data_IF_702084007975
#
_entry.id   IF_702084007975
#
_cell.length_a   1.000
_cell.length_b   1.000
_cell.length_c   1.000
_cell.angle_alpha   90.00
_cell.angle_beta   90.00
_cell.angle_gamma   90.00
#
_symmetry.space_group_name_H-M   'P 1'
#
loop_
_entity.id
_entity.type
_entity.pdbx_description
1 polymer ?
#
# COMPACT_ATOMS: atom_id res chain seq x y z
N UNK A 1 -47.32 17.00 -47.65
CA UNK A 1 -46.97 15.75 -46.64
C UNK A 1 -45.63 15.64 -46.23
N UNK A 2 -45.91 15.66 -45.30
CA UNK A 2 -44.38 15.91 -44.55
C UNK A 2 -44.95 14.66 -43.28
N UNK A 3 -43.97 13.74 -43.38
CA UNK A 3 -44.01 12.52 -42.23
C UNK A 3 -43.29 12.94 -41.04
N UNK A 4 -43.76 13.61 -39.88
CA UNK A 4 -43.88 13.43 -38.85
C UNK A 4 -43.10 12.32 -38.09
N UNK A 5 -41.35 12.40 -37.96
CA UNK A 5 -40.84 11.68 -37.31
C UNK A 5 -41.18 11.35 -35.87
N UNK A 6 -41.65 10.23 -35.21
CA UNK A 6 -42.03 9.95 -33.65
C UNK A 6 -40.99 10.32 -32.88
N UNK A 7 -40.83 11.17 -31.77
CA UNK A 7 -39.82 12.09 -30.81
C UNK A 7 -39.48 10.29 -29.89
N UNK A 8 -38.29 9.96 -30.35
CA UNK A 8 -37.81 8.72 -29.18
C UNK A 8 -37.71 9.26 -27.81
N UNK A 9 -38.70 8.71 -27.13
CA UNK A 9 -38.71 8.60 -25.81
C UNK A 9 -37.35 8.56 -25.09
N UNK A 10 -37.13 9.01 -24.11
CA UNK A 10 -35.50 8.61 -23.29
C UNK A 10 -35.74 7.61 -22.56
N UNK A 11 -35.51 6.83 -22.95
CA UNK A 11 -35.39 5.26 -21.44
C UNK A 11 -34.69 5.99 -20.36
N UNK A 12 -34.92 5.80 -19.30
CA UNK A 12 -34.30 5.61 -18.51
C UNK A 12 -33.87 4.30 -17.60
N UNK A 13 -32.45 4.48 -16.80
CA UNK A 13 -31.97 3.16 -16.58
C UNK A 13 -32.83 2.03 -15.48
N UNK A 14 -33.55 3.25 -15.18
CA UNK A 14 -34.96 2.05 -14.01
C UNK A 14 -35.81 1.79 -15.11
N UNK A 15 -36.07 1.87 -16.14
CA UNK A 15 -36.72 1.04 -17.39
C UNK A 15 -36.64 -0.63 -18.00
N UNK A 16 -35.08 -0.54 -17.74
CA UNK A 16 -34.72 -1.98 -17.60
C UNK A 16 -35.37 -2.80 -17.16
N UNK A 17 -35.66 -3.73 -17.12
CA UNK A 17 -35.80 -4.99 -16.55
C UNK A 17 -34.67 -6.10 -15.62
N UNK A 18 -34.97 -6.72 -14.49
CA UNK A 18 -34.31 -7.12 -13.49
C UNK A 18 -32.79 -7.62 -14.13
N UNK A 19 -33.23 -8.75 -15.41
CA UNK A 19 -32.40 -9.70 -15.25
C UNK A 19 -31.65 -8.61 -16.41
N UNK A 20 -31.51 -8.11 -17.42
CA UNK A 20 -30.98 -6.69 -18.28
C UNK A 20 -30.54 -6.19 -17.05
N UNK A 21 -30.82 -6.02 -16.75
CA UNK A 21 -29.83 -4.99 -15.32
C UNK A 21 -28.77 -5.89 -14.44
N UNK A 22 -29.11 -7.21 -13.74
CA UNK A 22 -28.62 -8.43 -13.52
C UNK A 22 -27.38 -8.33 -14.41
N UNK A 23 -27.37 -8.48 -15.44
CA UNK A 23 -26.58 -8.60 -16.97
C UNK A 23 -25.49 -7.49 -16.61
N UNK A 24 -25.75 -5.99 -16.48
CA UNK A 24 -25.17 -5.13 -17.12
C UNK A 24 -24.58 -5.02 -15.61
N UNK A 25 -25.20 -5.46 -14.58
CA UNK A 25 -24.11 -5.32 -13.02
C UNK A 25 -23.06 -6.52 -12.84
N UNK A 26 -23.20 -7.49 -13.72
CA UNK A 26 -21.75 -8.39 -13.51
C UNK A 26 -20.37 -7.48 -14.39
N UNK A 27 -20.40 -6.44 -15.25
CA UNK A 27 -19.31 -5.57 -15.51
C UNK A 27 -19.09 -4.62 -14.81
N UNK A 28 -19.90 -4.25 -13.72
CA UNK A 28 -19.59 -3.28 -12.99
C UNK A 28 -18.55 -4.12 -11.77
N UNK A 29 -17.81 -2.68 -11.07
CA UNK A 29 -17.05 -3.08 -9.97
C UNK A 29 -18.23 -3.17 -8.49
N UNK A 30 -17.65 -3.41 -7.61
CA UNK A 30 -17.73 -2.87 -6.43
C UNK A 30 -18.10 -1.56 -5.66
N UNK A 31 -17.71 -1.18 -6.27
CA UNK A 31 -17.38 0.49 -6.20
C UNK A 31 -18.56 1.19 -6.95
N UNK A 32 -18.66 0.66 -8.41
CA UNK A 32 -19.71 0.99 -9.19
C UNK A 32 -21.10 0.84 -8.66
N UNK A 33 -21.20 -0.55 -8.16
CA UNK A 33 -22.44 -0.65 -7.68
C UNK A 33 -22.73 -0.11 -5.80
N UNK A 34 -22.12 0.23 -5.72
CA UNK A 34 -21.82 1.06 -4.06
C UNK A 34 -22.39 2.38 -4.82
N UNK A 35 -21.69 3.27 -5.55
CA UNK A 35 -22.07 4.25 -6.16
C UNK A 35 -23.73 4.28 -6.58
N UNK A 36 -23.81 3.14 -8.00
CA UNK A 36 -25.22 2.95 -7.83
C UNK A 36 -26.11 2.63 -6.76
N UNK A 37 -26.27 2.30 -6.44
CA UNK A 37 -27.15 2.19 -5.02
C UNK A 37 -27.07 3.66 -3.81
N UNK A 38 -26.12 4.31 -4.08
CA UNK A 38 -26.11 5.63 -3.33
C UNK A 38 -26.63 6.89 -4.38
N UNK A 39 -27.11 6.22 -5.73
CA UNK A 39 -27.87 7.30 -6.58
C UNK A 39 -29.78 7.47 -6.64
N UNK A 40 -30.06 6.43 -6.05
CA UNK A 40 -31.37 6.40 -5.87
C UNK A 40 -31.81 5.26 -5.06
N UNK A 41 -33.21 5.34 -4.65
CA UNK A 41 -33.63 4.26 -3.51
C UNK A 41 -34.30 2.98 -4.77
N UNK A 42 -34.69 3.39 -5.61
CA UNK A 42 -35.29 1.92 -6.82
C UNK A 42 -33.46 1.23 -7.17
N UNK A 43 -32.45 2.16 -7.73
CA UNK A 43 -31.39 1.65 -7.99
C UNK A 43 -30.74 1.29 -6.66
N UNK A 44 -30.79 1.12 -5.52
CA UNK A 44 -30.40 0.66 -4.38
C UNK A 44 -31.07 -0.95 -3.99
N UNK A 45 -32.13 -0.74 -4.19
CA UNK A 45 -32.97 -1.85 -4.13
C UNK A 45 -32.38 -3.06 -5.45
N UNK A 46 -32.34 -2.60 -5.96
CA UNK A 46 -31.33 -3.41 -7.44
C UNK A 46 -30.40 -3.84 -7.42
N UNK A 47 -29.48 -2.73 -7.15
CA UNK A 47 -27.93 -3.11 -6.97
C UNK A 47 -27.51 -4.06 -5.39
N UNK A 48 -28.73 -4.36 -4.52
CA UNK A 48 -28.69 -5.38 -3.23
C UNK A 48 -29.77 -6.30 -3.63
N UNK A 49 -29.84 -7.09 -4.38
CA UNK A 49 -30.80 -7.71 -5.17
C UNK A 49 -29.79 -9.05 -5.13
N UNK A 50 -30.65 -10.07 -4.07
CA UNK A 50 -29.82 -11.44 -4.13
C UNK A 50 -29.53 -12.03 -5.49
N UNK A 51 -30.09 -11.95 -6.40
CA UNK A 51 -29.70 -12.38 -8.13
C UNK A 51 -27.97 -11.78 -8.20
N UNK A 52 -27.97 -10.13 -8.28
CA UNK A 52 -26.60 -9.87 -8.43
C UNK A 52 -25.18 -10.69 -7.86
N UNK A 53 -25.91 -10.78 -6.80
CA UNK A 53 -24.75 -11.04 -5.53
C UNK A 53 -24.54 -12.30 -5.68
N UNK A 54 -25.82 -13.20 -6.04
CA UNK A 54 -25.78 -14.48 -6.57
C UNK A 54 -24.32 -14.90 -7.27
N UNK A 55 -25.12 -14.17 -9.17
CA UNK A 55 -24.07 -14.68 -10.12
C UNK A 55 -22.25 -14.14 -9.62
N UNK A 56 -21.80 -13.55 -8.88
CA UNK A 56 -20.93 -13.24 -8.30
C UNK A 56 -19.77 -13.80 -7.19
N UNK A 57 -21.00 -14.35 -6.47
CA UNK A 57 -20.73 -15.57 -5.61
C UNK A 57 -20.13 -16.47 -6.06
N UNK A 58 -21.05 -16.99 -7.15
CA UNK A 58 -20.40 -18.02 -7.67
C UNK A 58 -18.99 -18.23 -8.66
N UNK A 59 -19.53 -16.80 -9.21
CA UNK A 59 -18.01 -16.98 -10.14
C UNK A 59 -16.53 -16.86 -9.34
N UNK A 60 -16.75 -16.39 -7.70
CA UNK A 60 -15.22 -16.55 -6.96
C UNK A 60 -15.29 -17.23 -6.23
N UNK A 61 -16.71 -17.98 -5.99
CA UNK A 61 -16.39 -19.92 -5.01
C UNK A 61 -18.12 -19.99 -4.94
N UNK A 62 -17.69 -21.02 -6.35
CA UNK A 62 -18.50 -21.89 -6.87
C UNK A 62 -18.77 -22.89 -5.91
N UNK A 63 -18.21 -23.38 -4.87
CA UNK A 63 -18.95 -24.12 -3.76
C UNK A 63 -19.33 -23.65 -2.94
N UNK A 64 -20.44 -24.31 -2.19
CA UNK A 64 -21.27 -23.83 -0.78
C UNK A 64 -21.93 -22.50 -0.54
N UNK A 65 -22.65 -22.22 -1.60
CA UNK A 65 -23.51 -20.70 -1.29
C UNK A 65 -24.79 -20.89 -0.83
N UNK A 66 -24.63 -19.71 -0.47
CA UNK A 66 -26.34 -19.39 0.36
C UNK A 66 -27.58 -19.40 -0.25
N UNK A 67 -28.73 -19.89 -0.26
CA UNK A 67 -30.03 -19.97 -1.07
C UNK A 67 -30.67 -17.90 -0.36
N UNK A 68 -30.27 -17.33 0.37
CA UNK A 68 -30.64 -16.45 1.00
C UNK A 68 -30.06 -15.32 1.46
N UNK A 69 -29.96 -14.53 1.07
CA UNK A 69 -28.87 -13.01 2.14
C UNK A 69 -27.76 -13.31 1.28
N UNK A 70 -27.67 -13.24 0.04
CA UNK A 70 -26.51 -13.73 -0.65
C UNK A 70 -25.39 -12.90 -0.56
N UNK A 71 -25.89 -11.77 -0.57
CA UNK A 71 -25.28 -10.00 -0.45
C UNK A 71 -24.28 -10.70 0.88
N UNK A 72 -25.30 -10.25 2.04
CA UNK A 72 -24.53 -10.36 3.28
C UNK A 72 -23.52 -11.06 3.82
N UNK A 73 -24.08 -12.57 3.18
CA UNK A 73 -22.99 -13.53 3.46
C UNK A 73 -21.68 -13.25 2.47
N UNK A 74 -21.76 -13.12 1.16
CA UNK A 74 -21.02 -12.50 0.40
C UNK A 74 -19.73 -11.40 0.59
N UNK A 75 -20.30 -10.15 1.51
CA UNK A 75 -19.63 -9.34 2.19
C UNK A 75 -18.70 -9.99 3.67
N UNK A 76 -19.98 -10.67 4.43
CA UNK A 76 -18.96 -11.61 5.42
C UNK A 76 -17.72 -12.40 4.79
N UNK A 77 -17.49 -13.06 3.90
CA UNK A 77 -16.99 -13.67 4.01
C UNK A 77 -15.87 -12.82 2.94
N UNK A 78 -15.81 -11.90 1.85
CA UNK A 78 -15.06 -10.77 1.71
C UNK A 78 -14.19 -9.95 2.52
N UNK A 79 -15.19 -9.51 4.12
CA UNK A 79 -14.49 -9.41 4.88
C UNK A 79 -13.57 -10.09 5.73
N UNK A 80 -13.44 -11.28 5.93
CA UNK A 80 -13.04 -12.38 6.61
C UNK A 80 -11.77 -12.82 5.61
N UNK A 81 -11.84 -12.79 4.18
CA UNK A 81 -10.68 -12.66 3.12
C UNK A 81 -9.60 -11.79 3.81
N UNK A 82 -10.36 -10.46 3.98
CA UNK A 82 -9.38 -9.29 3.74
C UNK A 82 -8.72 -9.56 5.11
N UNK A 83 -9.09 -9.94 6.06
CA UNK A 83 -8.84 -10.19 7.44
C UNK A 83 -7.92 -11.51 7.91
N UNK A 84 -7.52 -12.05 6.61
CA UNK A 84 -6.56 -13.16 6.76
C UNK A 84 -7.40 -14.90 7.82
N UNK A 85 -8.70 -14.60 7.31
CA UNK A 85 -9.73 -15.66 8.56
C UNK A 85 -9.69 -16.93 8.08
N UNK A 86 -8.65 -17.41 7.51
CA UNK A 86 -8.62 -18.57 6.55
C UNK A 86 -7.22 -19.43 6.54
N UNK A 87 -7.96 -21.11 6.68
CA UNK A 87 -6.38 -21.71 6.88
C UNK A 87 -5.57 -22.54 5.81
N UNK A 88 -6.32 -21.94 5.02
CA UNK A 88 -5.95 -22.65 3.13
C UNK A 88 -5.77 -21.64 2.02
N UNK A 89 -4.67 -20.60 2.82
CA UNK A 89 -4.14 -19.83 1.39
C UNK A 89 -3.41 -20.40 0.31
N UNK A 90 -3.45 -19.74 -0.31
CA UNK A 90 -2.14 -19.85 -1.85
C UNK A 90 -0.95 -19.53 -1.64
N UNK A 91 0.50 -20.45 -1.63
CA UNK A 91 1.37 -20.13 -0.58
C UNK A 91 2.11 -20.78 -1.92
N UNK A 92 3.16 -19.39 -2.19
CA UNK A 92 4.43 -19.08 -3.12
C UNK A 92 5.18 -18.84 -2.49
N UNK A 93 6.88 -19.05 -2.96
CA UNK A 93 8.30 -18.99 -2.33
C UNK A 93 9.31 -19.05 -3.63
N UNK A 94 9.97 -17.51 -3.40
CA UNK A 94 10.99 -17.02 -4.23
C UNK A 94 12.55 -17.07 -3.53
N UNK A 95 13.59 -17.78 -4.01
CA UNK A 95 15.09 -17.22 -3.42
C UNK A 95 15.56 -15.71 -4.30
N UNK A 96 15.59 -14.98 -3.28
CA UNK A 96 16.10 -14.14 -3.59
C UNK A 96 17.86 -14.01 -3.70
N UNK A 97 18.37 -13.70 -5.04
CA UNK A 97 19.75 -14.51 -4.93
C UNK A 97 20.75 -13.20 -4.65
N UNK A 98 21.75 -13.00 -4.21
CA UNK A 98 22.64 -11.78 -3.94
C UNK A 98 23.46 -11.45 -2.65
N UNK A 99 24.27 -11.14 -2.08
CA UNK A 99 24.46 -10.48 -1.03
C UNK A 99 24.06 -9.74 -0.34
N UNK A 100 23.21 -9.18 -0.72
CA UNK A 100 22.08 -7.96 0.10
C UNK A 100 21.08 -8.28 0.70
N UNK A 101 20.28 -7.98 1.66
CA UNK A 101 19.31 -7.49 1.92
C UNK A 101 18.29 -7.39 1.16
N UNK A 102 16.89 -7.95 1.55
CA UNK A 102 16.13 -7.95 0.55
C UNK A 102 15.27 -6.46 1.47
N UNK A 103 15.24 -5.10 1.37
CA UNK A 103 15.26 -4.19 1.95
C UNK A 103 13.84 -3.54 2.05
N UNK A 104 13.14 -3.52 0.41
CA UNK A 104 11.64 -2.91 0.43
C UNK A 104 11.41 -3.90 -0.37
N UNK A 105 10.00 -4.01 -0.33
CA UNK A 105 9.05 -4.96 -1.06
C UNK A 105 7.51 -4.36 -1.13
N UNK A 106 7.20 -4.77 -2.40
CA UNK A 106 6.00 -3.36 -2.99
C UNK A 106 5.17 -5.04 -3.72
N UNK A 107 4.06 -5.05 -3.77
CA UNK A 107 3.02 -5.64 -4.05
C UNK A 107 1.91 -4.89 -5.16
N UNK A 108 2.23 -5.27 -6.83
CA UNK A 108 1.44 -4.50 -7.72
C UNK A 108 0.72 -5.71 -8.47
N UNK A 109 -0.48 -5.54 -8.54
CA UNK A 109 -1.20 -6.33 -8.79
C UNK A 109 -0.73 -7.84 -9.43
N UNK A 110 -0.26 -8.35 -10.32
CA UNK A 110 0.69 -9.85 -10.48
C UNK A 110 2.27 -9.53 -9.97
N UNK A 111 2.96 -8.85 -9.80
CA UNK A 111 4.54 -8.56 -9.67
C UNK A 111 4.35 -8.32 -8.43
N UNK A 112 5.50 -8.77 -7.80
CA UNK A 112 6.15 -8.64 -6.97
C UNK A 112 7.60 -7.51 -6.77
N UNK A 113 7.48 -6.32 -6.48
CA UNK A 113 8.64 -5.32 -6.57
C UNK A 113 9.86 -5.59 -5.36
N UNK A 114 11.13 -5.72 -5.50
CA UNK A 114 11.58 -5.45 -4.28
C UNK A 114 13.55 -4.84 -4.50
N UNK A 115 13.40 -4.36 -3.67
CA UNK A 115 15.20 -3.98 -3.81
C UNK A 115 16.31 -5.20 -3.16
N UNK A 116 17.43 -4.97 -3.80
CA UNK A 116 18.51 -5.75 -3.06
C UNK A 116 19.40 -4.80 -3.16
N UNK A 117 20.30 -4.08 -2.60
CA UNK A 117 21.08 -3.32 -2.50
C UNK A 117 21.10 -2.15 -3.91
N UNK A 118 21.68 -2.07 -5.02
CA UNK A 118 21.23 -1.11 -5.59
C UNK A 118 20.42 -1.28 -6.90
N UNK A 119 20.05 -2.95 -6.57
CA UNK A 119 19.51 -3.31 -8.23
C UNK A 119 18.23 -3.24 -7.43
N UNK A 120 16.99 -3.46 -8.27
CA UNK A 120 15.71 -3.18 -8.23
C UNK A 120 15.02 -4.56 -9.30
N UNK A 121 14.44 -5.53 -8.43
CA UNK A 121 14.12 -6.57 -8.70
C UNK A 121 12.37 -6.82 -9.07
N UNK A 122 12.03 -7.72 -10.18
CA UNK A 122 10.70 -7.76 -9.87
C UNK A 122 10.06 -9.17 -10.99
N UNK A 123 9.17 -9.86 -9.54
CA UNK A 123 8.69 -11.34 -10.00
C UNK A 123 7.23 -11.24 -10.18
N UNK A 124 6.88 -11.62 -11.38
CA UNK A 124 5.52 -12.44 -11.77
C UNK A 124 5.08 -13.68 -10.94
N UNK A 125 3.92 -13.15 -10.26
CA UNK A 125 3.60 -14.36 -8.84
C UNK A 125 3.26 -15.32 -9.95
N UNK A 126 2.34 -15.36 -10.95
CA UNK A 126 1.94 -16.47 -11.55
C UNK A 126 3.26 -17.74 -12.06
N UNK A 127 4.41 -16.82 -12.61
CA UNK A 127 5.57 -17.35 -13.24
C UNK A 127 6.67 -18.04 -12.09
N UNK A 128 6.31 -17.70 -10.53
CA UNK A 128 6.78 -18.47 -9.51
C UNK A 128 6.21 -19.96 -9.82
N UNK A 129 5.56 -20.13 -9.97
CA UNK A 129 4.74 -21.56 -9.98
C UNK A 129 5.09 -22.57 -10.91
N UNK A 130 5.41 -21.64 -12.12
CA UNK A 130 6.34 -22.09 -13.34
C UNK A 130 7.71 -22.19 -13.42
N UNK A 131 8.73 -22.24 -12.02
CA UNK A 131 10.50 -21.85 -12.27
C UNK A 131 10.35 -20.56 -13.52
N UNK A 132 9.72 -19.41 -12.98
CA UNK A 132 9.59 -18.37 -13.72
C UNK A 132 10.94 -17.84 -13.21
N UNK A 133 11.32 -16.46 -14.32
CA UNK A 133 12.62 -15.71 -14.18
C UNK A 133 12.39 -14.41 -13.68
N UNK A 134 13.12 -14.09 -12.63
CA UNK A 134 13.41 -12.88 -12.24
C UNK A 134 14.01 -12.00 -13.00
N UNK A 135 13.20 -10.50 -13.16
CA UNK A 135 13.26 -9.86 -14.18
C UNK A 135 14.28 -8.57 -13.41
N UNK A 136 15.61 -8.24 -13.41
CA UNK A 136 16.28 -7.23 -13.31
C UNK A 136 16.36 -5.75 -13.55
N UNK A 137 15.70 -4.81 -12.87
CA UNK A 137 16.03 -3.62 -13.80
C UNK A 137 17.29 -2.52 -13.57
N UNK A 138 17.57 -1.89 -14.30
CA UNK A 138 18.87 -1.22 -14.68
C UNK A 138 18.96 -0.32 -13.34
N UNK A 139 19.55 -0.86 -12.09
CA UNK A 139 19.89 0.22 -10.83
C UNK A 139 20.08 1.16 -10.65
N UNK A 140 20.16 1.46 -9.65
CA UNK A 140 21.10 2.59 -9.00
C UNK A 140 22.00 2.35 -8.54
N UNK A 141 23.10 3.48 -8.65
CA UNK A 141 24.49 3.58 -8.55
C UNK A 141 25.01 3.14 -6.84
N UNK A 142 24.03 3.01 -6.18
CA UNK A 142 24.02 3.20 -4.51
C UNK A 142 22.54 2.80 -4.25
N UNK A 143 22.96 1.90 -2.51
CA UNK A 143 21.76 1.35 -1.93
C UNK A 143 20.45 1.90 -2.23
N UNK A 144 19.10 1.66 -2.65
CA UNK A 144 17.89 2.00 -2.85
C UNK A 144 17.30 1.83 -1.33
N UNK A 145 16.70 3.30 -0.87
CA UNK A 145 16.29 3.46 0.58
C UNK A 145 14.47 2.89 0.09
N UNK A 146 14.43 3.64 -0.21
CA UNK A 146 12.39 3.88 -0.20
C UNK A 146 12.10 3.41 -1.96
N UNK A 147 11.05 2.37 -1.52
CA UNK A 147 9.88 1.59 -3.04
C UNK A 147 8.43 2.55 -2.72
N UNK A 148 7.91 3.14 -3.48
CA UNK A 148 6.93 4.01 -3.70
C UNK A 148 5.94 3.37 -4.67
N UNK A 149 4.70 2.96 -5.37
CA UNK A 149 3.51 3.26 -6.33
C UNK A 149 2.74 3.89 -6.58
N UNK A 150 2.56 4.68 -7.18
CA UNK A 150 1.67 5.65 -7.59
C UNK A 150 0.54 5.74 -8.86
N UNK A 151 -0.11 5.81 -9.31
CA UNK A 151 -1.30 5.62 -9.95
C UNK A 151 -0.79 6.14 -11.51
N UNK A 152 -0.40 6.10 -12.48
CA UNK A 152 -0.06 6.54 -13.40
C UNK A 152 -1.05 7.65 -13.59
N UNK A 153 -1.83 8.13 -13.56
CA UNK A 153 -2.85 9.12 -13.65
C UNK A 153 -2.78 10.48 -12.92
N UNK A 154 -2.00 9.98 -11.73
CA UNK A 154 -0.79 11.21 -11.24
C UNK A 154 0.21 11.72 -11.63
N UNK A 155 0.20 11.25 -12.91
CA UNK A 155 2.14 11.92 -13.12
C UNK A 155 1.14 12.31 -14.44
N UNK A 156 2.52 12.80 -15.20
CA UNK A 156 2.87 13.30 -16.34
C UNK A 156 3.03 12.32 -17.70
N UNK A 157 2.95 11.49 -17.42
CA UNK A 157 3.63 10.35 -18.20
C UNK A 157 1.69 9.68 -18.84
N UNK A 158 0.73 9.71 -18.29
CA UNK A 158 -0.55 9.60 -18.57
C UNK A 158 -0.84 9.83 -19.93
N UNK A 159 -1.64 9.67 -20.54
CA UNK A 159 -1.59 9.45 -22.33
C UNK A 159 -3.01 9.86 -22.79
N UNK A 160 -3.90 8.42 -21.76
CA UNK A 160 -4.85 8.09 -22.21
C UNK A 160 -5.78 7.60 -20.79
N UNK A 161 -6.90 7.80 -20.98
CA UNK A 161 -7.76 7.35 -20.14
C UNK A 161 -7.66 5.91 -19.28
N UNK A 162 -7.43 4.74 -20.71
CA UNK A 162 -7.36 3.36 -20.85
C UNK A 162 -6.04 2.95 -19.69
N UNK A 163 -4.90 4.16 -19.40
CA UNK A 163 -3.97 3.92 -18.55
C UNK A 163 -4.49 4.44 -17.32
N UNK A 164 -4.78 4.37 -16.81
CA UNK A 164 -5.55 5.20 -14.74
C UNK A 164 -5.43 4.04 -14.68
N UNK A 165 -5.51 2.98 -14.71
CA UNK A 165 -5.28 1.46 -13.78
C UNK A 165 -3.80 1.14 -13.74
N UNK A 166 -3.00 1.58 -14.49
CA UNK A 166 -1.27 1.24 -14.33
C UNK A 166 -0.70 2.54 -13.46
N UNK A 167 0.49 1.44 -12.61
CA UNK A 167 1.17 2.21 -11.79
C UNK A 167 2.67 2.54 -11.71
N UNK A 168 2.92 3.83 -11.44
CA UNK A 168 4.26 3.84 -12.07
C UNK A 168 5.36 3.74 -10.47
N UNK A 169 6.52 2.68 -10.34
CA UNK A 169 7.41 2.81 -9.71
C UNK A 169 8.53 4.57 -9.45
N UNK A 170 8.48 4.42 -7.79
CA UNK A 170 9.33 5.43 -7.73
C UNK A 170 10.35 4.72 -6.36
N UNK A 171 11.23 5.19 -6.69
CA UNK A 171 12.64 4.79 -6.15
C UNK A 171 13.68 5.63 -5.74
N UNK A 172 14.19 5.79 -4.38
CA UNK A 172 14.95 6.49 -3.86
C UNK A 172 16.29 5.64 -3.46
N UNK A 173 17.51 6.44 -3.88
CA UNK A 173 18.57 5.55 -3.34
C UNK A 173 19.66 6.52 -2.02
N UNK A 174 20.49 6.30 -1.83
CA UNK A 174 21.81 6.89 -0.50
C UNK A 174 22.41 8.19 -1.58
N UNK A 175 22.31 8.16 -2.94
CA UNK A 175 23.01 8.73 -3.38
C UNK A 175 22.02 9.99 -3.84
N UNK A 176 21.03 10.29 -2.65
CA UNK A 176 20.23 11.26 -3.15
C UNK A 176 19.24 12.02 -4.51
N UNK A 177 19.27 10.62 -5.30
CA UNK A 177 18.60 10.51 -6.84
C UNK A 177 17.34 9.52 -6.35
N UNK A 178 16.33 10.03 -7.12
CA UNK A 178 14.93 9.66 -7.23
C UNK A 178 14.61 9.28 -8.36
N UNK A 179 14.16 7.97 -8.80
CA UNK A 179 13.70 7.72 -10.09
C UNK A 179 12.46 7.02 -10.30
N UNK A 180 11.73 7.07 -11.23
CA UNK A 180 10.32 7.00 -11.81
C UNK A 180 11.02 5.77 -13.28
N UNK A 181 10.30 4.81 -12.91
CA UNK A 181 10.01 3.59 -13.95
C UNK A 181 8.45 3.22 -14.28
N UNK A 182 8.65 3.29 -15.12
CA UNK A 182 7.17 2.80 -16.18
C UNK A 182 7.77 1.68 -17.19
N UNK A 183 6.55 0.64 -17.24
CA UNK A 183 7.09 -0.26 -18.34
C UNK A 183 8.57 -0.81 -18.53
N UNK A 184 9.21 -0.73 -17.10
CA UNK A 184 10.76 -1.44 -17.56
C UNK A 184 11.83 -0.52 -17.28
N UNK A 185 11.62 0.89 -18.07
CA UNK A 185 12.74 1.34 -18.16
C UNK A 185 12.24 2.79 -17.27
N UNK A 186 13.50 3.14 -16.79
CA UNK A 186 13.73 4.80 -16.30
C UNK A 186 13.07 5.93 -16.90
N UNK A 187 11.84 6.44 -16.59
CA UNK A 187 11.56 7.53 -17.45
C UNK A 187 12.05 8.83 -16.96
N UNK A 188 12.24 8.77 -15.65
CA UNK A 188 13.04 9.77 -15.51
C UNK A 188 13.66 9.98 -14.14
N UNK A 189 14.52 10.87 -14.09
CA UNK A 189 15.43 11.14 -12.46
C UNK A 189 15.75 12.22 -12.02
N UNK A 190 15.10 12.14 -10.74
CA UNK A 190 15.18 13.70 -10.14
C UNK A 190 16.34 13.51 -9.09
N UNK A 191 16.80 14.45 -8.42
CA UNK A 191 18.24 14.09 -7.38
C UNK A 191 19.26 14.01 -8.35
N UNK A 192 20.34 13.60 -7.57
CA UNK A 192 21.67 13.25 -8.08
C UNK A 192 23.19 13.75 -6.98
N UNK A 193 22.97 15.21 -6.58
CA UNK A 193 23.98 15.79 -5.89
C UNK A 193 23.78 16.57 -4.34
N UNK A 194 22.25 15.58 -3.58
CA UNK A 194 22.12 15.96 -2.84
C UNK A 194 22.12 14.79 -1.54
N UNK A 195 22.18 15.05 -0.15
CA UNK A 195 22.75 14.55 0.64
C UNK A 195 21.28 12.91 0.52
N UNK A 196 22.11 11.70 1.15
CA UNK A 196 21.41 10.28 0.76
C UNK A 196 19.69 10.78 1.26
N UNK A 197 18.81 10.37 0.48
CA UNK A 197 17.17 10.05 0.65
C UNK A 197 17.11 9.24 1.28
N UNK A 198 16.53 9.16 2.45
CA UNK A 198 16.13 8.36 3.58
C UNK A 198 14.43 7.49 3.40
N UNK A 199 13.86 8.12 2.92
CA UNK A 199 12.38 8.03 2.84
C UNK A 199 11.99 8.95 2.06
N UNK A 200 10.32 8.46 1.43
CA UNK A 200 9.60 9.07 0.66
C UNK A 200 7.86 8.93 0.66
N UNK A 201 6.98 10.17 0.88
CA UNK A 201 5.71 9.93 1.17
C UNK A 201 5.00 8.92 0.62
N UNK A 202 4.13 8.29 1.44
CA UNK A 202 3.40 7.36 0.98
C UNK A 202 2.25 7.69 -0.51
N UNK A 203 1.64 8.65 0.05
CA UNK A 203 0.91 9.24 -1.24
C UNK A 203 1.85 10.61 -1.45
N UNK A 204 1.25 10.95 -2.69
CA UNK A 204 1.20 12.54 -3.68
C UNK A 204 0.43 13.04 -2.46
N UNK A 205 0.88 14.57 -2.30
CA UNK A 205 0.72 15.62 -1.87
C UNK A 205 0.06 16.87 -2.53
N UNK A 206 -1.44 17.13 -2.37
CA UNK A 206 -2.11 18.32 -2.77
C UNK A 206 -3.56 17.31 -3.55
N UNK A 207 -4.64 18.87 -3.58
CA UNK A 207 -5.67 17.81 -4.00
C UNK A 207 -6.34 18.52 -5.20
N UNK A 208 -5.26 19.35 -5.92
CA UNK A 208 -5.48 20.14 -7.50
C UNK A 208 -4.33 19.04 -8.60
N UNK A 209 -4.57 19.83 -9.36
CA UNK A 209 -3.73 19.59 -11.02
C UNK A 209 -2.30 18.86 -10.82
N UNK A 210 -1.54 19.77 -10.24
CA UNK A 210 -0.13 19.85 -9.78
C UNK A 210 -0.11 18.96 -8.27
N UNK A 211 0.20 17.56 -8.35
CA UNK A 211 0.42 16.65 -7.13
C UNK A 211 1.80 16.42 -7.14
N UNK A 212 2.70 16.40 -5.80
CA UNK A 212 3.80 16.42 -5.62
C UNK A 212 4.59 15.30 -4.57
N UNK A 213 5.56 15.11 -4.79
CA UNK A 213 6.03 13.69 -4.08
C UNK A 213 7.01 14.55 -3.07
N UNK A 214 6.89 14.22 -1.37
CA UNK A 214 7.57 14.94 -0.63
C UNK A 214 8.86 13.60 -0.29
N UNK A 215 9.97 13.96 -0.30
CA UNK A 215 11.41 13.24 0.20
C UNK A 215 12.22 13.66 1.28
N UNK A 216 12.55 12.90 2.11
CA UNK A 216 13.43 13.26 3.75
C UNK A 216 14.92 12.68 3.46
N UNK A 217 15.82 14.27 3.25
CA UNK A 217 16.97 13.31 2.82
C UNK A 217 17.33 12.97 4.33
N UNK A 218 19.24 12.94 4.57
CA UNK A 218 20.12 12.38 5.21
C UNK A 218 19.94 13.53 6.76
N UNK A 219 20.26 14.93 5.98
CA UNK A 219 20.37 16.34 6.91
C UNK A 219 19.28 16.66 7.44
N UNK A 220 17.41 15.79 7.41
CA UNK A 220 16.53 16.58 8.04
C UNK A 220 15.83 16.98 7.41
N UNK A 221 16.49 17.25 5.53
CA UNK A 221 15.71 18.34 4.72
C UNK A 221 15.11 17.55 4.49
N UNK A 222 13.85 18.02 3.98
CA UNK A 222 12.42 17.86 3.10
C UNK A 222 12.67 18.20 2.08
N UNK A 223 12.55 17.74 0.88
CA UNK A 223 12.09 18.25 -0.65
C UNK A 223 10.54 17.62 -0.70
N UNK A 224 9.97 18.97 -1.69
CA UNK A 224 9.21 18.83 -2.36
C UNK A 224 9.25 18.56 -4.11
N UNK A 225 9.32 17.81 -4.85
CA UNK A 225 9.14 17.67 -6.17
C UNK A 225 7.96 17.09 -6.94
N UNK A 226 7.71 17.92 -8.14
CA UNK A 226 6.49 17.85 -8.99
C UNK A 226 6.68 16.69 -9.71
N UNK A 227 5.93 15.72 -9.89
CA UNK A 227 5.57 14.65 -10.61
C UNK A 227 5.18 15.21 -12.78
N UNK A 228 4.42 16.09 -12.36
CA UNK A 228 3.55 16.98 -13.39
C UNK A 228 4.53 17.87 -14.11
N UNK A 229 5.69 17.84 -14.28
CA UNK A 229 6.85 18.90 -14.74
C UNK A 229 7.34 18.70 -16.06
N UNK A 230 7.20 18.58 -17.69
CA UNK A 230 7.47 17.81 -18.50
C UNK A 230 8.81 17.94 -18.81
N UNK A 231 9.26 18.67 -17.96
CA UNK A 231 11.10 19.01 -18.41
C UNK A 231 11.22 17.92 -17.64
N UNK A 232 13.00 17.50 -18.78
CA UNK A 232 13.18 16.73 -18.61
C UNK A 232 15.01 17.02 -17.77
N UNK A 233 14.95 18.29 -16.90
CA UNK A 233 15.86 18.68 -16.33
C UNK A 233 15.58 18.57 -14.30
N UNK A 234 16.57 17.78 -13.60
CA UNK A 234 16.26 18.14 -12.49
C UNK A 234 15.76 19.32 -11.70
N UNK A 235 16.51 21.03 -11.96
CA UNK A 235 15.96 22.01 -11.50
C UNK A 235 14.80 22.21 -11.35
N UNK A 236 13.80 21.95 -12.55
CA UNK A 236 12.80 21.95 -12.63
C UNK A 236 11.57 21.55 -11.94
N UNK A 237 11.71 20.45 -11.41
CA UNK A 237 10.81 19.13 -11.05
C UNK A 237 11.15 19.91 -9.15
N UNK A 238 12.21 20.04 -8.99
CA UNK A 238 12.13 21.02 -7.22
C UNK A 238 11.04 22.19 -6.69
N UNK A 239 10.10 21.85 -6.02
CA UNK A 239 9.20 22.89 -5.96
C UNK A 239 9.19 23.71 -4.56
N UNK A 240 10.20 22.66 -3.69
CA UNK A 240 10.56 23.64 -2.09
C UNK A 240 11.44 22.67 -1.71
N UNK A 241 12.34 23.07 -0.70
CA UNK A 241 13.14 22.52 0.19
C UNK A 241 12.97 22.94 1.44
N UNK A 242 12.77 22.12 2.65
CA UNK A 242 12.89 23.28 4.34
C UNK A 242 13.35 21.96 5.06
N UNK A 243 13.63 22.66 6.13
CA UNK A 243 14.60 21.89 7.18
C UNK A 243 14.02 22.27 8.61
N UNK A 244 13.38 20.93 9.30
CA UNK A 244 13.46 21.45 10.99
C UNK A 244 13.41 20.41 11.06
N UNK A 245 14.15 19.77 10.90
CA UNK A 245 15.05 18.50 11.61
C UNK A 245 16.14 18.33 11.69
N UNK A 246 16.86 18.28 12.33
CA UNK A 246 18.42 18.06 12.68
C UNK A 246 18.76 17.02 12.35
N UNK A 247 17.88 15.98 12.72
CA UNK A 247 18.64 14.66 12.45
C UNK A 247 17.28 13.98 11.31
N UNK A 248 17.91 12.86 10.81
CA UNK A 248 17.50 12.36 9.53
C UNK A 248 16.08 11.93 9.57
N UNK A 249 15.10 12.21 8.19
CA UNK A 249 13.91 11.52 8.45
C UNK A 249 13.81 10.46 7.89
N UNK A 250 13.15 9.59 9.30
CA UNK A 250 13.00 8.00 8.83
C UNK A 250 11.91 7.76 8.56
N UNK A 251 11.06 8.12 8.70
CA UNK A 251 9.55 7.76 8.12
C UNK A 251 8.94 8.84 7.80
N UNK A 252 7.75 8.92 7.02
CA UNK A 252 7.02 9.74 5.73
C UNK A 252 5.99 9.91 5.54
N UNK A 253 4.44 10.13 6.32
CA UNK A 253 3.29 10.03 5.56
C UNK A 253 2.43 11.17 5.51
N UNK A 254 1.61 11.20 4.01
CA UNK A 254 0.68 12.27 4.12
C UNK A 254 -0.51 12.39 5.01
N UNK A 255 -1.29 12.85 5.45
CA UNK A 255 -1.94 13.43 6.44
C UNK A 255 -3.65 12.64 6.04
N UNK A 256 -4.40 11.86 6.15
CA UNK A 256 -5.34 11.31 5.56
C UNK A 256 -6.55 12.56 5.62
N UNK A 257 -6.45 13.11 6.44
CA UNK A 257 -7.98 14.23 6.43
C UNK A 257 -7.07 15.66 5.57
N UNK A 258 -6.10 15.87 5.07
CA UNK A 258 -5.70 17.39 4.65
C UNK A 258 -4.62 16.82 3.63
N UNK A 259 -4.81 16.41 2.37
CA UNK A 259 -3.31 15.52 1.54
C UNK A 259 -2.71 17.07 1.67
N UNK A 260 -2.31 18.03 1.59
CA UNK A 260 -1.80 19.24 1.92
C UNK A 260 -0.44 19.10 3.00
N UNK A 261 -0.84 18.28 3.90
CA UNK A 261 -0.74 17.94 5.42
C UNK A 261 0.82 17.13 5.65
N UNK A 262 1.74 16.83 5.70
CA UNK A 262 3.06 16.04 5.97
C UNK A 262 2.97 15.67 7.03
N UNK A 263 3.43 14.68 7.96
CA UNK A 263 3.95 14.11 9.00
C UNK A 263 5.11 13.30 8.91
N UNK A 264 5.89 13.81 8.95
CA UNK A 264 7.42 13.25 9.29
C UNK A 264 7.75 13.13 10.79
N UNK A 265 8.29 12.00 10.98
CA UNK A 265 9.13 11.30 12.42
C UNK A 265 10.82 11.14 12.07
N UNK A 266 11.39 11.77 12.59
CA UNK A 266 12.65 11.86 12.69
C UNK A 266 13.59 10.97 13.48
N UNK A 267 14.74 10.39 13.49
CA UNK A 267 15.49 9.54 13.89
C UNK A 267 15.57 10.05 15.60
N UNK A 268 15.06 11.12 16.43
CA UNK A 268 15.30 11.55 17.61
C UNK A 268 14.05 11.45 18.36
N UNK A 269 12.65 10.46 17.79
CA UNK A 269 11.54 10.37 18.20
C UNK A 269 11.03 11.88 18.04
N UNK A 270 11.25 12.87 17.21
CA UNK A 270 10.18 13.61 16.87
C UNK A 270 9.33 13.79 15.74
N UNK A 271 7.84 14.05 16.20
CA UNK A 271 7.07 14.08 15.11
C UNK A 271 6.38 15.51 14.73
N UNK A 272 6.56 15.56 13.56
CA UNK A 272 6.20 17.09 12.91
C UNK A 272 4.91 16.87 11.94
N UNK A 273 4.26 17.61 11.96
CA UNK A 273 3.40 18.05 10.76
C UNK A 273 3.87 19.29 10.70
N UNK A 274 3.73 19.23 8.85
CA UNK A 274 3.85 20.07 7.92
C UNK A 274 3.01 20.86 7.16
N UNK A 275 2.48 21.79 6.84
CA UNK A 275 1.73 22.57 5.74
C UNK A 275 2.21 22.56 4.79
N UNK A 276 2.24 22.22 3.32
CA UNK A 276 3.25 22.05 2.34
C UNK A 276 2.56 22.65 1.24
N UNK A 277 1.69 23.62 1.52
CA UNK A 277 0.85 24.91 0.87
C UNK A 277 1.43 26.21 1.49
N UNK A 278 1.68 26.30 2.90
CA UNK A 278 2.65 27.78 3.04
C UNK A 278 3.96 27.91 2.35
N UNK A 279 3.77 29.18 1.89
CA UNK A 279 5.29 29.63 1.41
C UNK A 279 6.42 30.00 1.87
N UNK A 280 5.65 30.39 3.29
CA UNK A 280 6.34 30.36 4.22
C UNK A 280 8.08 29.22 4.77
N UNK A 281 8.99 29.79 5.09
CA UNK A 281 10.19 28.67 5.53
C UNK A 281 9.34 27.92 6.64
N UNK A 282 8.92 28.55 8.00
CA UNK A 282 8.10 27.91 8.81
C UNK A 282 7.05 27.01 8.16
N UNK A 283 6.53 26.46 7.69
CA UNK A 283 6.11 25.02 7.42
C UNK A 283 4.75 24.29 8.34
N UNK A 284 5.90 23.83 9.36
CA UNK A 284 5.90 23.22 10.97
C UNK A 284 4.06 23.92 11.30
N UNK A 285 3.22 23.35 11.58
CA UNK A 285 2.05 23.14 12.37
C UNK A 285 2.26 22.61 13.25
N UNK A 286 2.55 21.56 13.72
CA UNK A 286 2.77 20.84 14.81
C UNK A 286 3.81 20.02 15.25
N UNK A 287 3.85 20.06 16.53
CA UNK A 287 4.69 18.98 16.66
C UNK A 287 5.21 18.12 18.02
N UNK A 288 5.07 16.83 17.91
CA UNK A 288 5.21 16.18 19.47
C UNK A 288 5.98 15.42 19.35
N UNK A 289 6.72 14.69 20.30
CA UNK A 289 7.68 13.88 20.68
C UNK A 289 6.69 12.26 20.98
N UNK A 290 7.25 10.91 20.50
CA UNK A 290 7.21 9.93 20.90
C UNK A 290 8.03 9.30 22.07
N UNK A 291 7.92 9.23 23.10
CA UNK A 291 8.71 8.59 24.05
C UNK A 291 9.79 7.60 24.51
N UNK A 292 9.46 6.75 23.16
CA UNK A 292 9.79 5.20 22.86
C UNK A 292 11.14 5.27 21.29
N UNK A 293 11.61 4.36 21.40
CA UNK A 293 12.03 4.62 20.17
C UNK A 293 10.94 3.92 19.11
N UNK A 294 11.06 4.84 17.70
CA UNK A 294 9.90 4.41 17.05
C UNK A 294 10.38 3.34 15.94
N UNK A 295 9.84 2.83 15.51
CA UNK A 295 9.88 1.50 14.68
C UNK A 295 9.42 1.60 13.63
N UNK A 296 8.29 2.17 13.16
CA UNK A 296 7.24 2.70 11.84
C UNK A 296 6.04 3.74 12.22
N UNK A 297 5.82 4.38 11.62
CA UNK A 297 4.66 4.90 11.63
C UNK A 297 3.76 5.30 10.25
N UNK A 298 2.10 5.50 10.45
CA UNK A 298 1.40 5.38 9.17
C UNK A 298 0.25 6.79 10.12
N UNK A 299 -0.47 7.39 8.62
CA UNK A 299 -1.31 8.07 9.04
C UNK A 299 -2.86 7.37 8.34
N UNK A 300 -3.60 7.42 8.92
CA UNK A 300 -4.71 6.60 7.96
C UNK A 300 -6.34 7.83 8.91
N UNK A 301 -6.99 8.10 7.37
CA UNK A 301 -8.29 9.18 8.15
C UNK A 301 -6.94 11.00 8.82
N UNK A 302 -7.76 10.89 10.65
CA UNK A 302 -7.38 12.07 11.02
C UNK A 302 -6.27 11.04 12.21
N UNK A 303 -5.55 9.65 12.12
CA UNK A 303 -5.33 9.59 13.17
C UNK A 303 -3.53 9.26 12.55
N UNK A 304 -2.71 9.23 13.76
CA UNK A 304 -1.56 8.71 13.06
C UNK A 304 -1.03 7.67 14.44
N UNK A 305 -0.66 6.56 13.81
CA UNK A 305 0.14 5.65 14.57
C UNK A 305 1.20 5.19 14.23
N UNK A 306 1.71 4.50 15.55
CA UNK A 306 3.61 4.91 15.28
C UNK A 306 3.38 3.45 16.73
N UNK A 307 4.43 2.83 15.63
CA UNK A 307 5.03 1.55 16.58
C UNK A 307 6.42 2.03 16.54
N UNK A 308 6.54 1.76 18.27
CA UNK A 308 7.72 1.84 18.83
C UNK A 308 7.93 0.54 19.68
N UNK A 309 9.74 0.29 20.05
CA UNK A 309 10.08 -0.69 20.72
C UNK A 309 9.76 -1.03 22.27
N UNK A 310 9.18 -2.13 22.44
CA UNK A 310 7.99 -2.94 23.36
C UNK A 310 8.89 -3.47 24.72
N UNK A 311 10.85 -2.76 24.72
CA UNK A 311 11.79 -3.51 26.08
C UNK A 311 11.46 -2.62 26.83
N UNK A 312 10.99 -3.01 28.37
CA UNK A 312 10.70 -1.76 29.78
C UNK A 312 8.91 -1.45 29.64
N UNK A 313 8.49 -2.22 30.83
CA UNK A 313 7.25 -2.28 31.38
C UNK A 313 7.80 -1.10 32.14
N UNK A 314 7.24 -0.11 32.32
CA UNK A 314 7.11 1.30 33.18
C UNK A 314 6.16 1.94 32.61
N UNK A 315 5.44 1.91 34.14
CA UNK A 315 3.90 3.10 33.74
C UNK A 315 4.36 4.61 34.22
N UNK A 316 3.63 5.23 32.94
CA UNK A 316 3.09 7.05 33.53
C UNK A 316 2.45 7.57 32.09
N UNK A 317 1.44 7.59 32.47
CA UNK A 317 0.42 8.58 31.08
C UNK A 317 1.08 9.52 30.78
N UNK A 318 0.72 9.75 29.08
CA UNK A 318 -0.96 10.29 28.49
C UNK A 318 -1.72 8.35 27.97
N UNK A 319 -2.36 8.64 28.10
CA UNK A 319 -3.63 7.18 27.61
C UNK A 319 -3.41 7.45 26.30
N UNK A 320 -2.36 5.92 25.76
CA UNK A 320 -2.34 5.16 24.64
C UNK A 320 -4.33 4.83 23.90
N UNK A 321 -4.67 5.18 22.78
CA UNK A 321 -5.87 5.18 22.66
C UNK A 321 -5.99 3.00 22.81
N UNK A 322 -5.54 2.62 22.33
CA UNK A 322 -5.04 0.87 22.47
C UNK A 322 -3.76 0.62 22.59
N UNK A 323 -3.14 -0.52 23.02
CA UNK A 323 -2.20 -1.29 23.17
C UNK A 323 -1.97 -2.76 22.89
N UNK A 324 -1.74 -3.56 21.84
CA UNK A 324 -1.97 -4.73 21.15
C UNK A 324 -0.22 -5.52 21.13
N UNK A 325 -1.09 -6.26 22.45
CA UNK A 325 0.43 -7.75 22.99
C UNK A 325 0.99 -8.86 22.00
N UNK A 326 1.58 -8.74 20.99
CA UNK A 326 2.23 -9.76 20.42
C UNK A 326 2.80 -10.49 20.88
N UNK A 327 3.13 -11.87 20.00
CA UNK A 327 4.37 -13.01 20.72
C UNK A 327 5.47 -12.83 20.20
N UNK A 328 5.36 -11.69 19.72
CA UNK A 328 6.70 -11.12 18.85
C UNK A 328 8.29 -10.89 19.90
N UNK A 329 8.66 -11.73 20.46
CA UNK A 329 9.87 -11.87 21.28
C UNK A 329 10.93 -10.82 20.89
N UNK A 330 10.70 -10.26 20.12
CA UNK A 330 11.90 -9.13 19.69
C UNK A 330 11.29 -7.83 18.92
N UNK A 331 11.92 -6.87 18.99
CA UNK A 331 11.12 -5.61 18.78
C UNK A 331 10.10 -6.19 17.39
N UNK A 332 9.28 -5.76 16.89
CA UNK A 332 8.54 -5.33 15.79
C UNK A 332 9.93 -4.11 14.79
N UNK A 333 9.61 -4.65 13.17
CA UNK A 333 10.24 -3.71 12.59
C UNK A 333 9.18 -3.45 11.33
N UNK A 334 8.67 -3.59 10.81
CA UNK A 334 7.42 -3.56 9.76
C UNK A 334 5.98 -3.59 10.79
N UNK A 335 5.42 -2.72 10.06
CA UNK A 335 3.56 -2.28 10.26
C UNK A 335 2.95 -1.72 9.11
N UNK A 336 2.01 -3.15 8.59
CA UNK A 336 1.00 -2.45 7.30
C UNK A 336 -0.19 -2.19 8.49
N UNK A 337 -1.17 -1.40 8.10
CA UNK A 337 -2.59 -0.91 8.59
C UNK A 337 -3.66 -0.85 7.41
N UNK A 338 -4.71 -1.35 7.28
CA UNK A 338 -5.95 -1.36 6.39
C UNK A 338 -7.17 -1.22 7.79
N UNK A 339 -8.61 -1.18 6.77
CA UNK A 339 -9.64 -0.74 7.68
C UNK A 339 -9.57 -2.26 8.23
N UNK A 340 -9.17 -3.37 7.75
CA UNK A 340 -9.96 -4.84 7.82
C UNK A 340 -8.46 -5.42 8.90
N UNK A 341 -7.32 -4.82 8.83
CA UNK A 341 -6.06 -5.50 9.83
C UNK A 341 -4.86 -4.65 9.77
N UNK A 342 -4.46 -5.39 11.20
CA UNK A 342 -3.26 -4.60 11.44
C UNK A 342 -2.36 -5.83 11.42
N UNK A 343 -1.21 -5.65 10.66
CA UNK A 343 -0.46 -7.01 10.72
C UNK A 343 1.37 -6.53 11.36
N UNK A 344 2.14 -7.29 11.44
CA UNK A 344 3.48 -6.25 12.22
C UNK A 344 4.34 -8.04 12.61
N UNK A 345 5.78 -7.42 11.42
CA UNK A 345 6.78 -8.46 11.13
C UNK A 345 7.79 -7.56 12.46
N UNK A 346 8.24 -8.85 12.95
CA UNK A 346 9.43 -8.72 13.93
C UNK A 346 10.94 -8.62 13.60
N UNK A 347 12.03 -8.14 14.21
CA UNK A 347 13.70 -8.24 13.63
C UNK A 347 14.52 -9.32 13.93
N UNK A 348 14.09 -10.68 14.77
CA UNK A 348 14.78 -11.63 14.92
C UNK A 348 12.87 -12.29 14.62
N UNK A 349 11.94 -12.41 14.77
CA UNK A 349 10.76 -13.11 14.31
C UNK A 349 10.84 -13.34 12.72
N UNK A 350 10.29 -14.72 12.81
CA UNK A 350 9.59 -15.34 11.28
C UNK A 350 8.92 -15.13 10.96
N UNK A 351 7.84 -14.91 12.46
CA UNK A 351 6.81 -14.58 12.75
C UNK A 351 6.25 -13.48 12.16
N UNK A 352 4.92 -13.68 11.25
CA UNK A 352 3.89 -12.48 10.83
C UNK A 352 2.57 -12.32 11.50
N UNK A 353 2.58 -11.25 12.43
CA UNK A 353 1.05 -11.59 13.42
C UNK A 353 0.14 -10.10 12.55
N UNK A 354 -1.06 -11.04 12.57
CA UNK A 354 -2.19 -10.16 12.25
C UNK A 354 -3.48 -9.94 13.21
N UNK A 355 -3.86 -8.72 13.19
CA UNK A 355 -4.67 -8.03 14.17
C UNK A 355 -5.89 -7.96 13.13
N UNK A 356 -7.32 -7.72 13.87
CA UNK A 356 -8.35 -7.02 13.50
C UNK A 356 -8.61 -5.34 14.09
N UNK A 357 -8.41 -4.49 12.70
CA UNK A 357 -8.31 -3.13 13.29
C UNK A 357 -9.59 -2.63 14.03
N UNK A 358 -11.01 -3.47 14.21
CA UNK A 358 -11.54 -2.66 15.35
C UNK A 358 -11.93 -3.49 16.75
N UNK A 359 -11.39 -4.65 16.79
CA UNK A 359 -11.24 -4.95 18.02
C UNK A 359 -10.15 -4.97 18.63
N UNK A 360 -8.95 -4.64 17.96
CA UNK A 360 -7.52 -5.24 18.68
C UNK A 360 -7.24 -6.98 18.51
N UNK A 361 -8.43 -7.61 18.16
CA UNK A 361 -8.14 -9.09 18.59
C UNK A 361 -7.20 -9.83 17.75
N UNK A 362 -6.30 -10.19 17.67
CA UNK A 362 -5.29 -11.71 17.35
C UNK A 362 -6.27 -12.15 15.98
N UNK A 363 -5.49 -12.18 15.19
CA UNK A 363 -6.61 -13.54 14.09
C UNK A 363 -6.09 -14.39 13.20
N UNK A 364 -4.65 -13.97 13.57
CA UNK A 364 -3.89 -14.94 12.65
C UNK A 364 -2.33 -14.83 12.94
N UNK A 365 -1.16 -15.54 12.91
CA UNK A 365 0.20 -15.58 12.76
C UNK A 365 0.52 -16.74 11.90
N UNK A 366 1.68 -16.46 11.04
CA UNK A 366 2.11 -17.30 9.57
C UNK A 366 3.49 -16.71 9.46
N UNK A 367 4.62 -18.06 9.02
CA UNK A 367 5.46 -17.79 8.80
C UNK A 367 6.27 -16.81 7.68
N UNK A 368 7.00 -16.29 7.90
CA UNK A 368 7.46 -15.26 6.92
C UNK A 368 8.62 -15.80 6.02
N UNK A 369 8.79 -17.52 6.57
CA UNK A 369 10.25 -17.99 6.01
C UNK A 369 9.46 -19.94 6.31
N UNK A 370 10.06 -20.66 5.38
CA UNK A 370 9.68 -21.74 5.70
C UNK A 370 10.01 -22.72 7.28
N UNK A 371 9.35 -23.09 7.92
CA UNK A 371 9.38 -23.06 9.30
C UNK A 371 10.81 -24.08 10.11
N UNK A 372 11.00 -24.80 9.41
CA UNK A 372 12.58 -25.49 9.20
C UNK A 372 14.11 -24.78 9.21
N UNK A 373 14.09 -23.55 8.92
CA UNK A 373 15.24 -22.71 8.70
C UNK A 373 14.77 -22.02 9.82
N UNK A 374 16.12 -23.03 10.51
CA UNK A 374 16.84 -21.83 12.32
C UNK A 374 17.43 -20.68 12.22
N UNK A 375 17.95 -20.50 11.10
CA UNK A 375 18.89 -19.73 10.65
C UNK A 375 18.40 -18.07 10.06
N UNK A 376 17.05 -18.48 10.40
CA UNK A 376 16.46 -16.87 10.04
C UNK A 376 17.07 -15.48 10.80
N UNK A 377 16.87 -14.65 10.06
CA UNK A 377 17.14 -12.87 10.84
C UNK A 377 15.95 -12.35 10.83
N UNK A 378 15.00 -12.79 10.50
CA UNK A 378 13.25 -12.17 11.12
C UNK A 378 12.99 -11.36 9.83
N UNK A 379 11.68 -10.70 9.91
CA UNK A 379 11.31 -10.01 8.44
C UNK A 379 12.20 -8.98 8.20
N UNK A 380 12.55 -9.10 6.89
CA UNK A 380 13.49 -7.85 6.65
C UNK A 380 12.32 -6.78 5.77
N UNK A 381 11.86 -6.88 4.87
CA UNK A 381 10.69 -6.66 4.13
C UNK A 381 9.17 -6.98 4.20
N UNK A 382 8.35 -6.10 3.98
CA UNK A 382 6.46 -6.99 4.42
C UNK A 382 5.58 -5.60 3.05
N UNK A 383 5.25 -6.69 2.55
CA UNK A 383 4.07 -5.69 1.51
C UNK A 383 2.76 -6.49 1.81
N UNK A 384 1.67 -5.62 2.03
CA UNK A 384 0.21 -6.17 1.87
C UNK A 384 -0.48 -5.49 0.80
N UNK A 385 -1.23 -5.93 0.50
CA UNK A 385 -2.13 -5.92 -0.74
C UNK A 385 -3.70 -6.43 -0.63
N UNK A 386 -4.81 -5.38 -0.07
CA UNK A 386 -6.05 -6.64 0.17
C UNK A 386 -5.76 -7.77 0.58
N UNK A 387 -6.44 -9.03 0.10
CA UNK A 387 -6.29 -10.36 0.51
C UNK A 387 -4.90 -10.91 0.58
N UNK A 388 -3.58 -10.11 0.08
CA UNK A 388 -2.36 -10.67 -0.29
C UNK A 388 -1.58 -10.20 0.75
N UNK A 389 -0.30 -11.01 1.50
CA UNK A 389 1.04 -10.46 1.57
C UNK A 389 1.76 -11.00 0.90
N UNK A 390 3.17 -10.20 0.95
CA UNK A 390 4.67 -11.10 0.98
C UNK A 390 5.51 -10.52 2.02
N UNK A 391 6.01 -11.51 2.59
CA UNK A 391 6.78 -11.04 3.53
C UNK A 391 8.79 -11.38 2.98
N UNK A 392 9.60 -10.80 2.86
CA UNK A 392 11.05 -11.29 3.02
C UNK A 392 11.67 -11.20 4.32
N UNK A 393 12.58 -12.45 4.76
CA UNK A 393 13.26 -12.89 5.27
C UNK A 393 14.59 -13.11 4.53
N UNK A 394 15.81 -12.82 5.53
CA UNK A 394 17.06 -13.23 5.02
C UNK A 394 17.62 -15.17 6.27
N UNK A 395 17.88 -15.79 5.23
CA UNK A 395 18.47 -17.47 5.58
C UNK A 395 19.97 -17.41 5.81
N UNK A 396 21.14 -17.01 6.19
CA UNK A 396 22.06 -17.79 6.27
C UNK A 396 22.35 -16.12 5.37
N UNK A 397 23.34 -16.63 4.09
CA UNK A 397 23.50 -15.56 2.56
C UNK A 397 22.42 -15.21 1.69
N UNK A 398 20.89 -15.96 1.93
CA UNK A 398 19.53 -15.81 1.09
C UNK A 398 18.91 -15.21 1.48
N UNK A 399 18.51 -14.46 0.81
CA UNK A 399 17.04 -13.36 0.61
C UNK A 399 15.53 -14.62 0.29
N UNK A 400 14.48 -14.57 0.83
CA UNK A 400 13.80 -15.47 1.46
C UNK A 400 12.03 -14.80 1.32
N UNK A 401 12.05 -14.78 0.03
CA UNK A 401 10.71 -14.11 -0.43
C UNK A 401 8.92 -14.58 -0.37
N UNK A 402 8.08 -15.07 0.41
CA UNK A 402 7.32 -15.42 1.06
C UNK A 402 6.01 -14.84 0.31
N UNK A 403 5.22 -15.07 -0.42
CA UNK A 403 3.75 -15.02 -0.92
C UNK A 403 2.55 -15.73 -0.25
N UNK A 404 1.57 -14.90 0.07
CA UNK A 404 0.90 -15.40 0.52
C UNK A 404 -0.71 -14.91 -0.09
N UNK A 405 -1.90 -15.95 -0.56
CA UNK A 405 -3.10 -14.94 -1.40
C UNK A 405 -4.08 -16.07 -0.60
N UNK A 406 -5.12 -15.13 0.15
CA UNK A 406 -6.31 -15.37 0.41
C UNK A 406 -7.72 -15.57 -0.19
N UNK A 407 -7.27 -14.84 -1.47
CA UNK A 407 -8.03 -14.39 -2.25
C UNK A 407 -9.09 -15.51 -2.47
N UNK A 408 -8.47 -16.57 -2.81
CA UNK A 408 -9.22 -18.02 -3.08
C UNK A 408 -9.79 -19.05 -2.30
N UNK A 409 -9.30 -18.92 -0.56
CA UNK A 409 -9.00 -19.23 0.08
C UNK A 409 -10.91 -19.86 0.54
N UNK A 410 -11.02 -21.09 1.16
CA UNK A 410 -11.90 -21.74 1.30
C UNK A 410 -12.02 -22.18 2.44
N UNK A 411 -11.08 -22.56 3.31
CA UNK A 411 -11.40 -23.08 4.78
C UNK A 411 -11.72 -21.68 6.17
N UNK A 412 -12.38 -21.18 6.47
CA UNK A 412 -12.63 -20.26 7.35
C UNK A 412 -11.81 -20.69 8.68
N UNK A 413 -11.33 -19.99 9.70
CA UNK A 413 -10.66 -20.30 10.87
C UNK A 413 -11.63 -20.42 12.08
#
# INVERSE_FOLDING_TARGET
MAEEQPATMATRITDLDHDSFSHCASFLSLRDLSNLAMSSKSLKSFAYSDSIWLDRFREIWPENFPLSGVRKAYLNRRTALHQFKYYDPFVASLFAEGYYSVDNILLDKNDIIFSQGPAIKMAKIDSIMSGGSLVTMPGHNSRVTCLRLFPLSETSLAQSEAQTEENVLLTSNCDGSIRLWWKGACRRVFGGRHAAVHTMSDKLLGNGDVKVLASGEHDGSICLWSLSSSGRRYRQALKAKFCGDQKPVKWMSVAGNKPSNLVTMSGDSKVRVWDTTKLSDNRCVGLTSVRRKPVDMKCHENLLYVAADSSVVERWKPEPVTELYGRHQTPVTHLHMDPYKIITGGFKSNIVETWETDTGKKTISFFCSHPENRFNRGCSAMAVNACRIVAACHVGVRGFIHFTDFSSATRPL
#
